data_IF_013634971441
#
_entry.id   IF_013634971441
#
_cell.length_a   1.000
_cell.length_b   1.000
_cell.length_c   1.000
_cell.angle_alpha   90.00
_cell.angle_beta   90.00
_cell.angle_gamma   90.00
#
_symmetry.space_group_name_H-M   'P 1'
#
loop_
_entity.id
_entity.type
_entity.pdbx_description
1 polymer ?
#
# COMPACT_ATOMS: atom_id res chain seq x y z
N UNK A 1 9.96 -6.55 -2.54
CA UNK A 1 10.98 -6.07 -1.44
C UNK A 1 12.06 -5.01 -1.95
N UNK A 2 12.43 -4.62 -0.90
CA UNK A 2 13.39 -3.49 -1.13
C UNK A 2 14.62 -3.66 -0.34
N UNK A 3 14.72 -3.38 1.19
CA UNK A 3 15.30 -3.76 1.81
C UNK A 3 15.73 -4.99 2.57
N UNK A 4 14.67 -5.28 3.18
CA UNK A 4 13.68 -6.61 4.21
C UNK A 4 14.40 -7.86 3.32
N UNK A 5 15.42 -8.31 3.22
CA UNK A 5 15.75 -9.62 2.34
C UNK A 5 15.33 -11.36 3.21
N UNK A 6 16.09 -10.74 4.12
CA UNK A 6 15.77 -11.77 4.97
C UNK A 6 14.74 -12.32 5.59
N UNK A 7 13.78 -11.06 5.79
CA UNK A 7 12.38 -11.21 6.55
C UNK A 7 11.55 -12.08 5.49
N UNK A 8 12.13 -11.42 4.19
CA UNK A 8 11.09 -11.88 2.87
C UNK A 8 11.65 -13.06 2.55
N UNK A 9 12.65 -13.73 2.60
CA UNK A 9 12.90 -15.13 2.80
C UNK A 9 12.53 -16.08 3.51
N UNK A 10 12.03 -15.47 4.44
CA UNK A 10 11.57 -16.30 5.58
C UNK A 10 9.99 -16.68 5.45
N UNK A 11 9.64 -15.35 5.39
CA UNK A 11 8.10 -15.24 4.72
C UNK A 11 8.08 -16.29 4.00
N UNK A 12 8.84 -16.14 2.25
CA UNK A 12 8.69 -17.14 0.92
C UNK A 12 8.36 -18.76 1.95
N UNK A 13 9.56 -19.05 2.46
CA UNK A 13 9.49 -20.78 3.28
C UNK A 13 8.21 -20.78 3.73
N UNK A 14 7.63 -19.81 4.86
CA UNK A 14 6.72 -20.05 5.85
C UNK A 14 5.24 -20.50 4.72
N UNK A 15 5.28 -19.96 3.54
CA UNK A 15 4.31 -19.22 2.64
C UNK A 15 3.77 -20.46 1.97
N UNK A 16 5.50 -20.89 1.52
CA UNK A 16 5.27 -21.82 0.53
C UNK A 16 4.87 -23.80 1.29
N UNK A 17 5.44 -23.34 2.98
CA UNK A 17 5.04 -24.61 3.43
C UNK A 17 3.60 -24.77 3.71
N UNK A 18 2.86 -23.74 3.51
CA UNK A 18 1.67 -23.50 3.43
C UNK A 18 1.05 -24.26 1.87
N UNK A 19 1.95 -24.28 0.99
CA UNK A 19 1.27 -24.75 -0.36
C UNK A 19 1.10 -23.19 -1.81
N UNK A 20 1.80 -22.15 -0.83
CA UNK A 20 1.24 -21.43 -1.82
C UNK A 20 3.10 -21.34 -2.65
N UNK A 21 2.54 -20.57 -3.98
CA UNK A 21 4.06 -20.68 -5.10
C UNK A 21 4.14 -18.70 -5.08
N UNK A 22 5.32 -19.05 -4.50
CA UNK A 22 6.08 -17.88 -4.19
C UNK A 22 6.76 -16.63 -5.43
N UNK A 23 7.12 -15.93 -5.09
CA UNK A 23 7.91 -15.16 -6.24
C UNK A 23 8.07 -14.07 -6.05
N UNK A 24 9.56 -13.46 -5.63
CA UNK A 24 10.28 -12.21 -4.99
C UNK A 24 10.75 -11.65 -5.81
N UNK A 25 10.46 -10.44 -6.36
CA UNK A 25 11.05 -9.27 -7.17
C UNK A 25 11.94 -8.31 -6.10
N UNK A 26 12.85 -7.74 -6.17
CA UNK A 26 13.76 -6.75 -5.44
C UNK A 26 13.38 -5.14 -6.00
N UNK A 27 12.62 -4.40 -5.58
CA UNK A 27 12.48 -3.15 -6.41
C UNK A 27 12.29 -2.01 -5.39
N UNK A 28 13.02 -0.94 -5.71
CA UNK A 28 12.95 0.35 -4.99
C UNK A 28 11.65 1.19 -5.60
N UNK A 29 10.32 1.20 -4.82
CA UNK A 29 9.32 2.00 -5.09
C UNK A 29 9.82 3.77 -5.26
N UNK A 30 10.46 3.39 -5.22
CA UNK A 30 11.10 5.19 -5.20
C UNK A 30 11.67 5.71 -6.76
N UNK A 31 11.97 4.57 -7.01
CA UNK A 31 12.67 4.71 -8.78
C UNK A 31 11.60 4.13 -9.76
N UNK A 32 11.63 5.20 -10.86
CA UNK A 32 9.99 4.50 -11.69
C UNK A 32 10.31 3.30 -12.35
N UNK A 33 11.98 3.34 -12.53
CA UNK A 33 12.77 2.56 -13.71
C UNK A 33 12.29 1.03 -13.00
N UNK A 34 12.38 0.87 -11.72
CA UNK A 34 12.03 -0.41 -10.65
C UNK A 34 10.63 -0.90 -10.74
N UNK A 35 9.78 0.10 -10.66
CA UNK A 35 8.72 -0.05 -10.10
C UNK A 35 8.09 -0.48 -11.85
N UNK A 36 8.11 0.11 -12.95
CA UNK A 36 7.49 -0.32 -14.53
C UNK A 36 7.95 -2.34 -14.66
N UNK A 37 9.07 -2.66 -13.87
CA UNK A 37 9.42 -3.94 -13.99
C UNK A 37 8.58 -4.87 -13.50
N UNK A 38 7.85 -4.41 -12.35
CA UNK A 38 7.29 -5.45 -10.94
C UNK A 38 5.85 -5.95 -12.18
N UNK A 39 5.39 -5.70 -12.84
CA UNK A 39 3.96 -5.76 -13.23
C UNK A 39 4.65 -7.35 -14.44
N UNK A 40 4.94 -6.97 -15.51
CA UNK A 40 5.62 -7.33 -16.27
C UNK A 40 6.27 -8.78 -15.99
N UNK A 41 6.94 -8.61 -14.83
CA UNK A 41 7.76 -10.01 -14.16
C UNK A 41 7.00 -10.78 -13.67
N UNK A 42 5.74 -10.25 -12.68
CA UNK A 42 4.70 -10.78 -12.07
C UNK A 42 3.91 -11.96 -12.98
N UNK A 43 3.39 -11.11 -14.09
CA UNK A 43 2.83 -11.47 -15.23
C UNK A 43 3.34 -12.93 -15.81
N UNK A 44 5.08 -12.71 -15.94
CA UNK A 44 5.38 -13.63 -16.40
C UNK A 44 6.07 -15.21 -15.98
N UNK A 45 6.13 -14.18 -14.62
CA UNK A 45 6.69 -15.44 -13.29
C UNK A 45 5.18 -16.14 -12.65
N UNK A 46 4.48 -15.86 -12.77
CA UNK A 46 3.12 -16.66 -12.03
C UNK A 46 2.01 -17.01 -13.47
N UNK A 47 2.55 -16.67 -14.52
CA UNK A 47 1.56 -16.84 -15.77
C UNK A 47 -0.21 -16.22 -15.93
N UNK A 48 0.16 -15.19 -15.37
CA UNK A 48 -1.18 -14.56 -15.04
C UNK A 48 -1.36 -13.85 -13.66
N UNK A 49 -2.17 -12.39 -13.59
CA UNK A 49 -2.50 -11.98 -12.01
C UNK A 49 -3.46 -11.69 -12.63
N UNK A 50 -4.24 -11.76 -11.16
CA UNK A 50 -6.28 -11.50 -10.93
C UNK A 50 -6.07 -10.38 -10.20
N UNK A 51 -4.91 -10.49 -9.09
CA UNK A 51 -4.99 -9.43 -8.03
C UNK A 51 -3.71 -8.52 -7.90
N UNK A 52 -3.82 -7.16 -7.51
CA UNK A 52 -2.99 -6.13 -7.24
C UNK A 52 -3.39 -5.65 -5.96
N UNK A 53 -2.36 -5.71 -4.95
CA UNK A 53 -2.25 -5.02 -3.67
C UNK A 53 -1.25 -3.78 -3.48
N UNK A 54 -1.59 -2.68 -3.45
CA UNK A 54 -1.14 -1.35 -3.26
C UNK A 54 -0.54 -1.66 -1.87
N UNK A 55 -0.14 -1.95 -1.13
CA UNK A 55 0.37 -2.22 0.35
C UNK A 55 1.44 -1.57 0.95
N UNK A 56 3.04 -1.52 0.11
CA UNK A 56 3.83 -0.63 0.56
C UNK A 56 3.91 0.89 0.56
N UNK A 57 4.16 0.94 1.70
CA UNK A 57 4.45 2.76 1.90
C UNK A 57 5.31 3.41 3.02
N UNK A 58 5.54 4.60 2.72
CA UNK A 58 6.82 5.49 3.36
C UNK A 58 6.01 6.18 4.12
N UNK A 59 5.96 6.47 5.76
CA UNK A 59 5.02 6.61 6.42
C UNK A 59 6.50 7.27 8.03
N UNK A 60 6.64 8.93 7.11
CA UNK A 60 7.19 9.95 8.02
C UNK A 60 7.25 10.80 8.38
N UNK A 61 7.33 11.45 9.90
CA UNK A 61 6.59 12.98 10.25
C UNK A 61 7.23 13.95 9.75
N UNK A 62 6.15 14.83 9.21
CA UNK A 62 6.52 15.91 9.26
C UNK A 62 5.46 17.06 9.38
N UNK A 63 5.47 18.20 8.63
CA UNK A 63 4.38 19.28 8.64
C UNK A 63 4.61 20.51 7.81
N UNK A 64 3.75 21.54 7.37
CA UNK A 64 4.10 21.87 6.28
C UNK A 64 4.92 23.32 6.39
N UNK A 65 5.21 23.43 7.88
CA UNK A 65 6.33 24.69 7.91
C UNK A 65 7.34 24.40 7.94
N UNK A 66 7.78 22.92 8.13
CA UNK A 66 9.60 22.25 7.74
C UNK A 66 9.26 20.64 7.52
N UNK A 67 8.89 21.20 6.09
CA UNK A 67 8.85 19.33 5.60
C UNK A 67 10.45 19.42 4.61
N UNK A 68 11.11 18.49 4.13
CA UNK A 68 11.76 18.25 3.25
C UNK A 68 11.38 17.77 2.41
N UNK A 69 11.91 18.45 0.80
CA UNK A 69 11.79 18.59 -0.39
C UNK A 69 12.09 16.90 -0.66
N UNK A 70 13.00 16.21 -0.52
CA UNK A 70 13.56 15.37 -0.89
C UNK A 70 12.58 14.05 0.14
N UNK A 71 12.30 14.33 1.29
CA UNK A 71 10.89 13.27 1.97
C UNK A 71 9.67 13.49 1.39
N UNK A 72 9.38 14.63 0.77
CA UNK A 72 8.06 14.65 0.10
C UNK A 72 8.15 14.24 -0.77
N UNK A 73 9.07 14.29 -1.61
CA UNK A 73 8.98 13.89 -3.05
C UNK A 73 9.08 12.17 -3.16
N UNK A 74 9.84 11.45 -1.96
CA UNK A 74 9.39 10.20 -2.09
C UNK A 74 8.51 9.14 -1.03
N UNK A 75 7.83 9.89 -0.52
CA UNK A 75 6.28 9.63 0.09
C UNK A 75 5.19 9.81 -1.44
N UNK A 76 5.56 11.36 -2.42
CA UNK A 76 4.76 10.90 -3.27
C UNK A 76 5.01 10.13 -4.46
N UNK A 77 6.31 9.45 -4.72
CA UNK A 77 6.92 8.63 -5.33
C UNK A 77 6.45 6.90 -4.93
N UNK A 78 6.36 6.77 -3.73
CA UNK A 78 5.93 5.40 -3.21
C UNK A 78 4.68 5.14 -2.68
N UNK A 79 4.26 6.01 -2.15
CA UNK A 79 2.77 5.65 -1.86
C UNK A 79 1.71 6.27 -2.81
N UNK A 80 2.04 7.23 -4.12
CA UNK A 80 0.85 7.79 -4.93
C UNK A 80 1.56 7.05 -6.44
N UNK A 81 2.83 7.45 -6.85
CA UNK A 81 3.16 7.62 -8.15
C UNK A 81 3.68 5.68 -8.88
N UNK A 82 3.96 5.65 -7.62
CA UNK A 82 4.08 3.84 -7.55
C UNK A 82 2.72 3.31 -7.94
N UNK A 83 2.03 2.94 -6.96
CA UNK A 83 0.34 2.45 -7.08
C UNK A 83 0.25 3.01 -8.52
N UNK A 84 0.21 4.28 -8.85
CA UNK A 84 -0.63 4.42 -10.23
C UNK A 84 -0.29 3.66 -11.35
N UNK A 85 1.40 3.57 -11.31
CA UNK A 85 2.10 2.85 -12.46
C UNK A 85 1.52 1.87 -12.54
N UNK A 86 1.83 0.80 -11.15
CA UNK A 86 1.80 -0.31 -10.91
C UNK A 86 -0.09 -0.82 -11.50
N UNK A 87 -1.27 -0.15 -10.56
CA UNK A 87 -2.85 -0.33 -11.59
C UNK A 87 -2.49 0.00 -12.80
N UNK A 88 -1.93 0.99 -14.09
CA UNK A 88 -2.26 1.02 -14.68
C UNK A 88 -1.45 0.23 -15.92
N UNK A 89 -0.18 -0.16 -15.07
CA UNK A 89 0.38 -1.45 -16.08
C UNK A 89 -0.68 -2.90 -15.48
N UNK A 90 -0.84 -3.26 -14.25
CA UNK A 90 -1.95 -3.76 -14.08
C UNK A 90 -3.00 -4.31 -15.08
N UNK A 91 -3.51 -3.62 -15.65
CA UNK A 91 -4.86 -2.88 -15.85
C UNK A 91 -4.71 -3.41 -17.51
N UNK A 92 -3.19 -2.60 -18.07
CA UNK A 92 -2.40 -3.66 -19.42
C UNK A 92 -2.92 -4.52 -19.61
N UNK A 93 -2.27 -5.14 -18.84
CA UNK A 93 -1.85 -6.56 -18.81
C UNK A 93 -2.83 -7.82 -18.61
N UNK A 94 -3.65 -7.80 -17.65
CA UNK A 94 -5.59 -8.34 -17.85
C UNK A 94 -5.96 -8.25 -18.52
N UNK A 95 -6.11 -7.46 -19.44
CA UNK A 95 -6.64 -7.37 -20.95
C UNK A 95 -7.99 -7.08 -20.88
N UNK A 96 -8.40 -8.43 -21.51
CA UNK A 96 -10.41 -8.40 -21.21
C UNK A 96 -10.33 -9.18 -19.80
N UNK A 97 -9.61 -9.76 -19.29
CA UNK A 97 -9.86 -10.86 -18.00
C UNK A 97 -10.45 -9.93 -16.85
N UNK A 98 -10.97 -10.75 -15.92
CA UNK A 98 -11.88 -9.99 -14.47
C UNK A 98 -10.33 -9.71 -13.28
N UNK A 99 -10.40 -8.40 -13.01
CA UNK A 99 -9.15 -8.58 -11.81
C UNK A 99 -9.73 -7.61 -10.96
N UNK A 100 -8.64 -7.61 -9.82
CA UNK A 100 -9.15 -6.73 -8.33
C UNK A 100 -7.93 -6.03 -8.18
N UNK A 101 -7.97 -4.26 -7.94
CA UNK A 101 -6.73 -3.29 -7.58
C UNK A 101 -7.56 -3.13 -5.50
N UNK A 102 -6.49 -3.48 -4.70
CA UNK A 102 -6.43 -3.22 -3.63
C UNK A 102 -5.36 -2.68 -3.15
N UNK A 103 -6.33 -1.07 -2.90
CA UNK A 103 -5.02 0.34 -2.06
C UNK A 103 -5.11 0.02 -0.92
N UNK A 104 -4.22 -0.08 -0.22
CA UNK A 104 -3.89 0.55 1.03
C UNK A 104 -3.75 1.70 1.74
N UNK A 105 -5.17 2.64 1.48
CA UNK A 105 -5.15 3.68 2.17
C UNK A 105 -4.90 4.01 3.74
N UNK A 106 -5.58 5.20 4.60
CA UNK A 106 -5.58 5.23 5.63
C UNK A 106 -6.56 6.13 6.29
N UNK A 107 -6.93 5.92 7.72
CA UNK A 107 -7.88 6.92 8.06
C UNK A 107 -7.50 7.97 8.21
N UNK A 108 -6.31 8.56 8.07
CA UNK A 108 -6.26 9.99 8.04
C UNK A 108 -6.56 10.76 6.81
N UNK A 109 -6.76 10.37 5.92
CA UNK A 109 -7.67 10.68 5.44
C UNK A 109 -9.00 11.01 5.19
N UNK A 110 -9.82 10.98 5.94
CA UNK A 110 -10.80 11.35 6.90
C UNK A 110 -10.79 12.13 7.73
N UNK A 111 -9.49 12.12 8.52
CA UNK A 111 -9.56 12.49 10.06
C UNK A 111 -8.15 13.17 9.64
N UNK A 112 -7.91 14.56 9.19
CA UNK A 112 -6.95 15.14 8.94
C UNK A 112 -6.08 15.43 10.84
N UNK A 113 -4.36 15.91 10.42
CA UNK A 113 -3.59 16.66 11.60
C UNK A 113 -3.00 17.25 10.88
N UNK A 114 -2.24 18.50 11.68
CA UNK A 114 -1.11 19.05 11.20
C UNK A 114 0.04 18.21 11.09
N UNK A 115 0.16 16.78 11.63
CA UNK A 115 1.18 16.21 11.50
C UNK A 115 1.56 15.43 9.91
N UNK A 116 2.40 14.68 9.93
CA UNK A 116 2.64 13.30 8.21
C UNK A 116 2.20 13.98 7.37
N UNK A 117 2.15 16.04 7.07
CA UNK A 117 1.70 16.45 5.89
C UNK A 117 1.99 15.46 4.73
N UNK A 118 3.26 15.27 4.49
CA UNK A 118 3.78 14.53 2.96
C UNK A 118 2.92 13.18 2.90
N UNK A 119 2.99 12.06 3.94
CA UNK A 119 2.50 10.80 3.97
C UNK A 119 1.05 11.11 3.34
N UNK A 120 0.07 12.28 4.57
CA UNK A 120 -1.43 12.11 4.22
C UNK A 120 -1.75 12.57 3.10
N UNK A 121 -1.03 13.76 2.43
CA UNK A 121 -1.31 14.04 0.82
C UNK A 121 -1.41 13.10 0.31
N UNK A 122 -0.23 12.32 0.28
CA UNK A 122 0.14 10.85 -0.89
C UNK A 122 -0.47 9.49 -0.37
N UNK A 123 -1.18 9.77 0.60
CA UNK A 123 -2.59 8.80 0.86
C UNK A 123 -3.97 9.36 0.44
N UNK A 124 -4.32 11.12 0.74
CA UNK A 124 -5.63 11.48 -0.05
C UNK A 124 -5.73 11.25 -1.50
N UNK A 125 -4.11 11.74 -2.30
CA UNK A 125 -4.17 10.90 -3.66
C UNK A 125 -4.36 9.98 -3.99
N UNK A 126 -4.02 8.77 -3.15
CA UNK A 126 -4.16 7.40 -3.19
C UNK A 126 -5.66 7.07 -3.01
N UNK A 127 -6.39 7.76 -2.29
CA UNK A 127 -7.50 7.32 -2.08
C UNK A 127 -8.38 7.82 -3.61
N UNK A 128 -8.21 9.04 -4.00
CA UNK A 128 -8.84 10.06 -5.26
C UNK A 128 -8.21 8.67 -6.55
N UNK A 129 -7.28 8.46 -6.56
CA UNK A 129 -6.88 7.54 -7.57
C UNK A 129 -7.64 6.26 -7.71
N UNK A 130 -7.64 5.93 -6.21
CA UNK A 130 -8.51 4.63 -5.85
C UNK A 130 -10.17 4.74 -6.71
N UNK A 131 -10.31 6.26 -6.83
CA UNK A 131 -12.04 6.03 -7.38
C UNK A 131 -11.78 6.20 -8.64
N UNK A 132 -11.21 7.55 -9.11
CA UNK A 132 -11.02 7.25 -10.61
C UNK A 132 -10.34 6.04 -11.29
N UNK A 133 -9.66 5.27 -11.12
CA UNK A 133 -9.00 3.53 -11.53
C UNK A 133 -10.65 2.90 -11.26
N UNK A 134 -11.06 3.23 -10.48
CA UNK A 134 -12.23 2.52 -10.48
C UNK A 134 -13.84 2.69 -11.59
N UNK A 135 -13.56 4.10 -11.47
CA UNK A 135 -14.24 4.52 -12.53
C UNK A 135 -14.08 3.70 -13.91
N UNK A 136 -12.66 4.16 -14.33
CA UNK A 136 -12.05 3.85 -15.59
C UNK A 136 -11.54 2.51 -16.11
N UNK A 137 -11.45 1.77 -15.54
CA UNK A 137 -11.45 -0.18 -15.37
C UNK A 137 -12.60 -0.45 -15.44
N UNK A 138 -13.47 -0.12 -14.94
CA UNK A 138 -15.18 -0.99 -14.79
C UNK A 138 -15.23 -1.08 -16.29
N UNK A 139 -16.03 -2.33 -17.02
CA UNK A 139 -16.23 -3.48 -15.70
C UNK A 139 -15.28 -4.47 -15.46
N UNK A 140 -14.38 -4.65 -15.99
CA UNK A 140 -13.26 -5.64 -15.58
C UNK A 140 -12.58 -5.91 -14.65
N UNK A 141 -11.95 -4.60 -13.85
CA UNK A 141 -11.54 -4.56 -12.69
C UNK A 141 -11.83 -3.70 -11.57
N UNK A 142 -12.29 -4.27 -10.69
CA UNK A 142 -12.70 -3.70 -9.36
C UNK A 142 -11.18 -2.76 -8.84
N UNK A 143 -11.77 -2.00 -8.47
CA UNK A 143 -10.62 -1.09 -7.81
C UNK A 143 -11.23 -0.76 -6.33
N UNK A 144 -10.82 -1.12 -5.15
CA UNK A 144 -11.39 -0.64 -3.78
C UNK A 144 -9.57 -0.36 -2.62
N UNK A 145 -10.65 0.40 -2.15
CA UNK A 145 -9.47 1.07 -0.93
C UNK A 145 -9.95 0.52 0.50
N UNK A 146 -9.21 -0.34 1.22
CA UNK A 146 -8.87 -0.49 2.91
C UNK A 146 -8.15 0.78 3.57
N UNK A 147 -8.85 1.36 4.37
CA UNK A 147 -8.79 1.74 5.27
C UNK A 147 -8.21 2.15 6.84
N UNK A 148 -6.94 0.99 7.42
CA UNK A 148 -7.01 0.84 8.26
C UNK A 148 -7.04 2.05 9.40
N UNK A 149 -7.84 1.50 10.46
CA UNK A 149 -7.30 2.07 11.66
C UNK A 149 -6.44 2.04 12.39
N UNK A 150 -5.97 2.28 13.62
CA UNK A 150 -4.68 1.72 14.93
C UNK A 150 -4.33 0.22 14.52
N UNK A 151 -3.81 -0.51 13.93
CA UNK A 151 -3.43 -1.98 14.00
C UNK A 151 -2.11 -2.31 14.59
N UNK A 152 -1.44 -1.94 14.08
CA UNK A 152 0.09 -2.10 14.35
C UNK A 152 0.77 -0.96 14.98
N UNK A 153 1.49 -1.57 16.06
CA UNK A 153 2.59 -0.41 16.90
C UNK A 153 3.70 -0.04 15.76
N UNK A 154 3.84 1.45 15.65
CA UNK A 154 5.12 1.56 14.96
C UNK A 154 6.56 2.12 15.86
N UNK A 155 7.82 1.50 15.21
CA UNK A 155 8.67 1.32 16.39
C UNK A 155 9.12 2.77 16.98
N UNK A 156 8.35 3.88 16.39
CA UNK A 156 8.61 5.24 17.20
C UNK A 156 7.48 5.37 18.52
N UNK A 157 6.38 4.77 18.49
CA UNK A 157 5.45 4.58 19.73
C UNK A 157 5.33 4.22 20.27
N UNK A 158 5.19 4.55 21.80
CA UNK A 158 5.28 3.82 23.42
C UNK A 158 3.73 3.36 22.95
N UNK A 159 3.96 2.03 24.25
CA UNK A 159 2.27 1.03 23.94
C UNK A 159 1.46 2.32 24.61
N UNK A 160 1.69 2.83 25.54
CA UNK A 160 0.37 4.00 26.19
C UNK A 160 0.47 4.90 25.10
N UNK A 161 0.74 5.19 24.34
CA UNK A 161 1.10 6.50 23.44
C UNK A 161 -0.60 5.40 21.94
N UNK A 162 0.12 3.99 21.73
CA UNK A 162 -0.92 3.15 20.80
C UNK A 162 -2.06 3.17 21.33
N UNK A 163 -2.13 2.69 23.01
CA UNK A 163 -2.99 2.07 23.52
C UNK A 163 -4.37 3.00 23.29
N UNK A 164 -3.77 4.93 23.75
CA UNK A 164 -4.87 5.99 23.26
C UNK A 164 -5.19 6.23 22.19
N UNK A 165 -4.34 5.72 20.97
CA UNK A 165 -4.89 5.92 19.31
C UNK A 165 -6.14 5.46 19.73
N UNK A 166 -6.05 3.78 19.57
CA UNK A 166 -7.01 2.78 19.48
C UNK A 166 -8.27 2.98 20.59
N UNK A 167 -7.94 3.81 21.74
CA UNK A 167 -9.60 3.71 22.72
C UNK A 167 -9.79 5.18 22.28
N UNK A 168 -9.42 6.16 21.36
CA UNK A 168 -9.89 7.10 20.94
C UNK A 168 -10.84 7.09 19.72
N UNK A 169 -10.60 5.89 18.81
CA UNK A 169 -11.52 4.97 17.82
C UNK A 169 -13.31 4.91 18.56
N UNK A 170 -14.30 5.06 17.47
CA UNK A 170 -15.48 4.60 17.94
C UNK A 170 -15.49 3.11 18.70
N UNK A 171 -15.24 2.29 18.39
CA UNK A 171 -14.54 1.18 18.07
C UNK A 171 -14.21 0.42 19.71
N UNK A 172 -13.38 1.80 20.27
CA UNK A 172 -12.46 1.89 21.33
C UNK A 172 -11.66 0.42 21.32
N UNK A 173 -11.27 0.05 20.40
CA UNK A 173 -10.30 -1.61 20.00
C UNK A 173 -9.42 -1.41 19.08
N UNK A 174 -8.32 -1.97 19.34
CA UNK A 174 -7.34 -2.14 18.29
C UNK A 174 -7.94 -3.01 17.19
N UNK A 175 -7.48 -2.76 15.84
CA UNK A 175 -8.02 -3.38 14.28
C UNK A 175 -6.69 -4.34 14.77
N UNK A 176 -7.51 -5.76 14.26
CA UNK A 176 -6.37 -6.88 13.93
C UNK A 176 -5.67 -7.00 12.75
N UNK A 177 -4.82 -7.74 12.25
CA UNK A 177 -4.52 -7.62 11.34
C UNK A 177 -5.42 -8.59 10.22
N UNK A 178 -5.54 -9.68 10.81
CA UNK A 178 -7.02 -10.42 10.54
C UNK A 178 -8.37 -9.62 9.84
N UNK A 179 -8.79 -8.90 10.55
CA UNK A 179 -9.94 -8.06 10.24
C UNK A 179 -9.86 -7.34 8.35
N UNK A 180 -7.93 -7.34 8.53
CA UNK A 180 -8.02 -6.39 7.04
C UNK A 180 -8.00 -7.32 6.04
N UNK A 181 -7.29 -8.35 6.47
CA UNK A 181 -7.35 -9.41 5.28
C UNK A 181 -8.62 -10.38 4.61
N UNK A 182 -9.14 -10.04 5.76
CA UNK A 182 -11.01 -10.11 5.60
C UNK A 182 -11.90 -9.60 4.62
N UNK A 183 -11.18 -8.35 4.47
CA UNK A 183 -12.12 -7.06 3.39
C UNK A 183 -12.20 -7.24 2.21
#
# INVERSE_FOLDING_TARGET
>A
YNKSSLEVRKLKIDLENLGAKIFLIKADLNKSAETKKIIPYAYKAMEGIDCLINNASLFENDNISKFDENSFDKHININLKSPSTLSRDFFKYIKKNKGSIINIIDQRIFKLTPHFFSYTLSKTGLGTLTKVSAMKFAPNVRVNGVAPGPTLKNKRQSEKHFKKQWQATLLKRKVETENISKT
#
